data_IF_531504053293
#
_entry.id   IF_531504053293
#
_cell.length_a   1.000
_cell.length_b   1.000
_cell.length_c   1.000
_cell.angle_alpha   90.00
_cell.angle_beta   90.00
_cell.angle_gamma   90.00
#
_symmetry.space_group_name_H-M   'P 1'
#
loop_
_entity.id
_entity.type
_entity.pdbx_description
1 polymer ?
#
# COMPACT_ATOMS: atom_id res chain seq x y z
N UNK A 1 5.38 -13.50 -0.02
CA UNK A 1 5.93 -12.38 0.70
C UNK A 1 4.73 -11.47 1.33
N UNK A 2 4.30 -11.59 2.72
CA UNK A 2 3.68 -10.32 3.09
C UNK A 2 4.06 -9.13 3.37
N UNK A 3 3.69 -7.39 3.43
CA UNK A 3 4.56 -6.74 2.82
C UNK A 3 3.38 -5.51 3.27
N UNK A 4 3.98 -4.95 4.57
CA UNK A 4 2.98 -4.55 5.59
C UNK A 4 2.78 -2.76 4.77
N UNK A 5 2.46 -1.99 4.38
CA UNK A 5 2.51 -0.49 4.14
C UNK A 5 3.02 0.13 5.16
N UNK A 6 3.74 1.08 4.88
CA UNK A 6 5.02 1.89 5.69
C UNK A 6 3.87 3.01 6.52
N UNK A 7 3.86 2.82 7.53
CA UNK A 7 3.05 3.90 8.78
C UNK A 7 3.55 5.33 8.57
N UNK A 8 3.10 5.95 8.84
CA UNK A 8 3.51 7.36 8.46
C UNK A 8 4.39 7.68 9.81
N UNK A 9 5.58 7.95 9.87
CA UNK A 9 6.48 8.44 10.89
C UNK A 9 5.86 9.41 12.10
N UNK A 10 5.48 10.69 11.71
CA UNK A 10 4.21 11.21 12.35
C UNK A 10 3.40 10.82 13.25
N UNK A 11 2.75 9.49 12.62
CA UNK A 11 2.00 8.56 13.47
C UNK A 11 2.88 7.39 14.45
N UNK A 12 4.25 6.80 14.40
CA UNK A 12 5.05 6.24 14.57
C UNK A 12 5.19 6.56 16.15
N UNK A 13 5.29 7.87 15.99
CA UNK A 13 6.19 8.94 16.96
C UNK A 13 5.31 9.19 18.13
N UNK A 14 4.09 9.43 17.27
CA UNK A 14 3.20 10.29 18.54
C UNK A 14 2.48 8.50 19.14
N UNK A 15 2.16 7.56 18.80
CA UNK A 15 1.90 6.79 19.41
C UNK A 15 2.27 5.08 19.90
N UNK A 16 3.57 4.98 19.28
CA UNK A 16 4.72 4.05 19.68
C UNK A 16 4.43 2.79 18.74
N UNK A 17 3.34 2.50 18.06
CA UNK A 17 2.33 1.67 17.68
C UNK A 17 2.76 1.67 16.30
N UNK A 18 2.59 0.26 15.70
CA UNK A 18 2.70 0.20 14.29
C UNK A 18 1.51 -1.02 14.05
N UNK A 19 0.40 -0.55 14.05
CA UNK A 19 -0.90 -1.30 13.69
C UNK A 19 -0.63 -2.19 12.50
N UNK A 20 -0.06 -2.04 12.03
CA UNK A 20 -0.54 -2.51 9.87
C UNK A 20 0.96 -3.45 10.18
N UNK A 21 1.95 -3.46 10.81
CA UNK A 21 3.38 -3.85 11.13
C UNK A 21 2.33 -5.20 11.93
N UNK A 22 1.90 -4.92 12.93
CA UNK A 22 1.58 -5.75 14.26
C UNK A 22 0.04 -6.55 13.72
N UNK A 23 -0.34 -6.30 12.54
CA UNK A 23 -1.77 -7.49 11.94
C UNK A 23 -0.93 -7.89 10.66
N UNK A 24 0.42 -7.74 9.99
CA UNK A 24 1.08 -8.42 9.66
C UNK A 24 1.94 -9.57 9.81
N UNK A 25 2.29 -8.65 11.01
CA UNK A 25 3.09 -10.45 11.98
C UNK A 25 1.64 -11.16 12.30
N UNK A 26 0.64 -11.00 12.84
CA UNK A 26 -0.45 -11.71 13.29
C UNK A 26 -0.42 -12.70 12.28
N UNK A 27 -1.32 -11.94 11.10
CA UNK A 27 -1.24 -12.54 9.69
C UNK A 27 -0.42 -13.64 9.07
N UNK A 28 0.61 -13.21 9.36
CA UNK A 28 1.80 -14.19 9.28
C UNK A 28 2.34 -15.55 9.72
N UNK A 29 1.43 -15.27 11.28
CA UNK A 29 1.28 -16.44 12.32
C UNK A 29 0.75 -17.87 11.63
N UNK A 30 -0.47 -17.08 11.26
CA UNK A 30 -1.91 -18.12 10.59
C UNK A 30 -1.17 -18.73 9.29
N UNK A 31 -0.30 -18.23 8.45
CA UNK A 31 -0.50 -18.70 6.92
C UNK A 31 0.39 -19.67 6.60
N UNK A 32 0.25 -20.66 6.06
CA UNK A 32 1.45 -22.03 5.79
C UNK A 32 3.03 -21.88 5.69
N UNK A 33 3.33 -22.53 5.19
CA UNK A 33 4.75 -22.52 5.61
C UNK A 33 5.20 -21.66 4.22
N UNK A 34 6.29 -21.38 4.11
CA UNK A 34 6.74 -20.13 2.36
C UNK A 34 6.37 -19.25 2.66
N UNK A 35 5.28 -18.62 3.71
CA UNK A 35 5.05 -16.73 3.81
C UNK A 35 5.37 -16.17 4.62
N UNK A 36 6.02 -15.52 4.13
CA UNK A 36 7.53 -14.54 5.27
C UNK A 36 6.81 -13.33 5.19
N UNK A 37 6.88 -12.46 6.27
CA UNK A 37 6.55 -11.12 6.58
C UNK A 37 7.57 -10.55 5.87
N UNK A 38 8.09 -9.40 5.35
CA UNK A 38 8.94 -8.79 4.66
C UNK A 38 8.24 -7.48 4.92
N UNK A 39 9.09 -6.16 6.02
CA UNK A 39 8.72 -5.11 5.88
C UNK A 39 9.43 -4.40 5.06
N UNK A 40 9.41 -4.22 3.77
CA UNK A 40 10.16 -3.81 2.62
C UNK A 40 10.01 -2.44 2.12
N UNK A 41 8.79 -1.87 1.93
CA UNK A 41 8.38 -0.56 1.81
C UNK A 41 8.72 0.58 3.10
N UNK A 42 9.07 1.77 2.92
CA UNK A 42 9.80 3.22 3.71
C UNK A 42 8.88 4.13 3.01
N UNK A 43 8.68 5.03 3.84
CA UNK A 43 8.54 6.69 2.76
C UNK A 43 9.32 7.18 2.58
N UNK A 44 10.02 7.82 1.32
CA UNK A 44 10.65 8.56 1.09
C UNK A 44 11.24 9.82 1.50
N UNK A 45 12.36 10.56 2.06
CA UNK A 45 12.22 11.54 2.87
C UNK A 45 11.68 12.92 2.05
N UNK A 46 11.31 12.72 0.77
CA UNK A 46 10.61 13.63 0.06
C UNK A 46 9.22 14.39 0.81
N UNK A 47 8.69 13.23 1.14
CA UNK A 47 7.06 13.23 1.68
C UNK A 47 6.88 13.56 3.12
N UNK A 48 8.03 13.56 3.79
CA UNK A 48 8.12 13.62 5.37
C UNK A 48 7.81 15.26 5.35
N UNK A 49 8.60 16.13 4.35
CA UNK A 49 8.78 17.39 4.98
C UNK A 49 7.18 18.12 4.70
N UNK A 50 6.77 17.58 2.50
CA UNK A 50 5.45 18.38 2.10
C UNK A 50 3.94 17.61 2.98
N UNK A 51 4.22 17.03 3.94
CA UNK A 51 2.42 16.58 4.58
C UNK A 51 2.01 17.97 5.57
N UNK A 52 3.02 18.37 5.58
CA UNK A 52 2.36 20.22 6.30
C UNK A 52 1.59 20.82 5.08
N UNK A 53 1.63 20.83 4.00
CA UNK A 53 0.80 21.64 3.11
C UNK A 53 -0.72 20.55 2.45
N UNK A 54 -1.49 21.17 2.42
CA UNK A 54 -3.20 20.85 1.91
C UNK A 54 -3.86 19.48 1.70
N UNK A 55 -4.93 19.00 2.19
CA UNK A 55 -5.64 18.29 2.21
C UNK A 55 -5.99 17.32 0.63
N UNK A 56 -5.98 18.33 -0.20
CA UNK A 56 -6.56 18.12 -1.85
C UNK A 56 -5.15 17.70 -2.17
N UNK A 57 -4.20 18.46 -2.10
CA UNK A 57 -3.18 17.68 -3.03
C UNK A 57 -2.36 16.30 -2.47
N UNK A 58 -2.95 15.39 -1.78
CA UNK A 58 -2.45 14.12 -1.27
C UNK A 58 -2.74 13.45 -2.79
N UNK A 59 -3.48 13.19 -3.39
CA UNK A 59 -3.72 12.16 -4.07
C UNK A 59 -2.33 12.55 -5.67
N UNK A 60 -2.02 13.78 -6.02
CA UNK A 60 -1.06 13.92 -6.76
C UNK A 60 0.33 13.77 -6.16
N UNK A 61 0.19 13.68 -4.88
CA UNK A 61 1.97 13.97 -4.42
C UNK A 61 2.14 12.59 -4.03
N UNK A 62 1.77 11.69 -4.10
CA UNK A 62 2.12 10.53 -3.33
C UNK A 62 3.01 9.63 -4.89
N UNK A 63 3.22 9.81 -5.93
CA UNK A 63 3.85 9.57 -6.90
C UNK A 63 5.83 9.50 -6.25
N UNK A 64 6.68 8.10 -5.97
CA UNK A 64 7.89 8.56 -5.70
C UNK A 64 7.54 8.62 -3.99
N UNK A 65 6.14 8.52 -3.26
CA UNK A 65 6.25 8.82 -2.02
C UNK A 65 6.88 7.56 -0.66
N UNK A 66 7.08 6.05 -1.74
CA UNK A 66 7.08 4.83 -0.96
C UNK A 66 7.96 4.09 -2.13
N UNK A 67 9.38 3.63 -1.42
CA UNK A 67 10.17 3.10 -1.93
C UNK A 67 10.27 1.48 -1.16
N UNK A 68 10.92 0.80 -2.12
CA UNK A 68 11.37 -0.60 -1.18
C UNK A 68 13.25 -0.03 -0.93
N UNK A 69 13.11 -0.49 0.05
CA UNK A 69 14.28 -0.29 1.24
C UNK A 69 15.16 -1.53 0.46
N UNK A 70 16.59 -1.00 0.14
CA UNK A 70 17.85 -1.52 -0.45
C UNK A 70 17.92 -3.05 -0.18
N UNK A 71 17.79 -3.42 1.33
CA UNK A 71 17.87 -4.70 1.89
C UNK A 71 16.83 -5.65 1.06
N UNK A 72 15.82 -5.20 0.87
CA UNK A 72 14.66 -6.32 0.60
C UNK A 72 14.17 -6.10 -0.96
N UNK A 73 14.98 -6.06 -1.98
CA UNK A 73 14.78 -5.51 -3.27
C UNK A 73 15.08 -7.11 -4.26
N UNK A 74 16.13 -7.79 -3.83
CA UNK A 74 16.74 -8.71 -3.97
C UNK A 74 15.58 -9.40 -3.57
N UNK A 75 14.84 -9.81 -2.54
CA UNK A 75 14.05 -10.89 -2.08
C UNK A 75 12.56 -10.41 -2.91
N UNK A 76 12.11 -9.36 -2.96
CA UNK A 76 10.94 -8.79 -3.91
C UNK A 76 10.96 -9.42 -5.28
N UNK A 77 12.22 -9.25 -5.74
CA UNK A 77 12.29 -9.03 -7.12
C UNK A 77 12.10 -10.61 -7.66
N UNK A 78 10.89 -11.03 -8.59
CA UNK A 78 9.96 -12.10 -8.85
C UNK A 78 8.92 -12.83 -7.68
N UNK A 79 8.81 -11.84 -6.21
CA UNK A 79 8.31 -12.53 -5.29
C UNK A 79 6.61 -12.46 -6.02
N UNK A 80 5.54 -13.27 -5.54
CA UNK A 80 4.34 -12.77 -5.10
C UNK A 80 4.11 -11.62 -3.47
N UNK A 81 3.85 -10.80 -3.66
CA UNK A 81 3.46 -9.97 -3.10
C UNK A 81 2.17 -9.48 -2.36
N UNK A 82 2.03 -9.76 -1.15
CA UNK A 82 0.56 -9.67 -0.58
C UNK A 82 0.73 -8.11 0.13
N UNK A 83 0.12 -6.93 -0.09
CA UNK A 83 0.46 -5.64 0.72
C UNK A 83 -0.84 -5.95 1.24
N UNK A 84 -0.36 -5.61 2.94
CA UNK A 84 -1.46 -5.20 4.18
C UNK A 84 -1.60 -3.88 4.71
N UNK A 85 -2.79 -3.72 4.46
CA UNK A 85 -3.06 -2.48 5.38
C UNK A 85 -4.15 -2.72 6.22
N UNK A 86 -4.38 -1.63 7.41
CA UNK A 86 -5.49 -1.28 8.19
C UNK A 86 -6.92 -1.33 7.59
N UNK A 87 -6.89 -0.26 6.57
CA UNK A 87 -8.07 0.64 6.71
C UNK A 87 -7.94 1.18 4.69
N UNK A 88 -8.43 0.38 4.09
CA UNK A 88 -8.26 1.25 1.95
C UNK A 88 -9.63 2.24 2.51
N UNK A 89 -8.70 3.62 1.85
CA UNK A 89 -9.93 4.87 1.63
C UNK A 89 -9.99 4.74 0.35
N UNK A 90 -8.94 5.90 -0.32
CA UNK A 90 -8.89 6.22 -1.70
C UNK A 90 -7.95 5.11 -2.30
N UNK A 91 -7.42 4.07 -2.16
CA UNK A 91 -6.44 3.24 -2.01
C UNK A 91 -5.10 3.87 -2.68
N UNK A 92 -4.83 4.95 -2.91
CA UNK A 92 -3.76 5.89 -3.33
C UNK A 92 -2.41 5.28 -2.82
N UNK A 93 -2.62 4.67 -1.42
CA UNK A 93 -1.55 4.48 -1.07
C UNK A 93 -0.67 3.28 -0.73
N UNK A 94 -1.77 2.25 -1.46
CA UNK A 94 -1.87 0.59 -2.19
C UNK A 94 -1.36 1.14 -3.67
N UNK A 95 -1.92 1.95 -4.42
CA UNK A 95 -1.28 1.92 -5.51
C UNK A 95 0.18 2.51 -5.65
N UNK A 96 0.47 3.46 -4.99
CA UNK A 96 1.79 4.15 -4.84
C UNK A 96 3.11 2.47 -3.96
N UNK A 97 2.36 1.95 -3.61
CA UNK A 97 2.97 0.82 -2.82
C UNK A 97 3.42 -0.44 -3.92
N UNK A 98 2.16 -0.44 -4.51
CA UNK A 98 2.20 -1.42 -5.65
C UNK A 98 2.86 -1.02 -6.64
N UNK A 99 2.83 0.50 -7.55
CA UNK A 99 3.93 0.71 -8.36
C UNK A 99 5.88 0.75 -7.85
N UNK A 100 6.09 1.22 -6.10
CA UNK A 100 7.13 0.83 -6.01
C UNK A 100 7.40 -1.04 -5.97
N UNK A 101 6.73 -1.58 -5.31
CA UNK A 101 7.30 -3.27 -5.25
C UNK A 101 7.75 -3.70 -7.20
N UNK A 102 6.91 -3.05 -8.18
CA UNK A 102 6.68 -3.29 -9.33
C UNK A 102 7.92 -2.76 -10.03
N UNK A 103 8.42 -1.52 -9.72
CA UNK A 103 9.25 -0.93 -10.08
C UNK A 103 10.85 -1.69 -9.42
N UNK A 104 10.98 -2.28 -8.72
CA UNK A 104 12.28 -3.39 -8.28
C UNK A 104 11.74 -5.23 -8.68
N UNK A 105 11.08 -4.93 -9.55
CA UNK A 105 10.48 -6.66 -10.59
C UNK A 105 9.66 -7.48 -9.65
N UNK A 106 9.12 -7.01 -8.41
CA UNK A 106 8.13 -8.11 -8.03
C UNK A 106 7.22 -8.56 -8.90
N UNK A 107 6.67 -10.14 -8.90
CA UNK A 107 6.32 -10.74 -9.98
C UNK A 107 4.59 -10.83 -9.96
N UNK A 108 4.10 -10.61 -9.12
CA UNK A 108 2.92 -10.23 -8.58
C UNK A 108 2.33 -9.39 -7.61
N UNK A 109 1.82 -8.21 -7.14
CA UNK A 109 1.39 -8.01 -6.47
C UNK A 109 -0.50 -7.82 -5.98
N UNK A 110 -1.12 -8.39 -5.09
CA UNK A 110 -2.23 -8.08 -4.70
C UNK A 110 -2.42 -7.43 -3.39
N UNK A 111 -3.85 -6.90 -2.92
CA UNK A 111 -3.89 -5.99 -1.78
C UNK A 111 -4.49 -6.64 -1.02
N UNK A 112 -4.61 -7.00 0.47
CA UNK A 112 -5.22 -7.52 1.82
C UNK A 112 -5.75 -6.05 2.66
N UNK A 113 -6.60 -5.89 3.16
CA UNK A 113 -7.11 -4.78 4.50
C UNK A 113 -8.15 -5.41 4.86
N UNK A 114 -8.52 -4.72 6.33
CA UNK A 114 -9.42 -5.64 7.27
C UNK A 114 -10.87 -4.61 6.85
N UNK A 115 -10.54 -3.57 6.20
CA UNK A 115 -12.13 -2.81 6.35
C UNK A 115 -11.19 -1.61 4.86
N UNK A 116 -12.27 -1.67 3.89
CA UNK A 116 -12.47 -0.53 2.78
C UNK A 116 -13.43 0.19 3.10
N UNK A 117 -13.39 1.59 2.85
CA UNK A 117 -14.23 2.84 2.43
C UNK A 117 -14.95 2.13 1.31
N UNK A 118 -16.28 2.07 1.05
CA UNK A 118 -17.26 2.05 -0.21
C UNK A 118 -16.82 3.13 -1.20
N UNK A 119 -16.23 2.39 -2.82
CA UNK A 119 -16.55 3.35 -3.64
C UNK A 119 -17.56 3.61 -3.61
N UNK A 120 -18.69 4.55 -3.86
CA UNK A 120 -19.88 4.81 -4.48
C UNK A 120 -19.62 5.08 -6.06
N UNK A 121 -19.34 3.80 -6.87
CA UNK A 121 -19.19 3.83 -8.49
C UNK A 121 -21.05 4.41 -9.05
N UNK A 122 -20.43 5.68 -9.38
CA UNK A 122 -21.29 6.12 -9.77
C UNK A 122 -22.01 5.15 -11.38
N UNK A 123 -22.90 4.49 -11.07
CA UNK A 123 -22.86 4.04 -12.91
C UNK A 123 -23.04 4.78 -13.51
N UNK A 124 -21.81 4.47 -15.18
CA UNK A 124 -21.94 5.01 -16.16
C UNK A 124 -23.39 4.72 -16.95
N UNK A 125 -24.16 5.38 -17.14
CA UNK A 125 -25.61 5.58 -18.06
C UNK A 125 -24.96 4.99 -19.21
N UNK A 126 -25.15 3.38 -19.41
CA UNK A 126 -24.84 2.90 -20.77
C UNK A 126 -25.82 3.21 -21.76
N UNK A 127 -25.92 4.35 -21.93
CA UNK A 127 -27.31 4.97 -23.49
C UNK A 127 -27.18 3.54 -24.17
N UNK A 128 -28.14 2.79 -23.96
CA UNK A 128 -27.91 1.67 -25.41
C UNK A 128 -29.29 2.85 -26.23
N UNK A 129 -28.52 3.34 -27.56
CA UNK A 129 -29.15 3.23 -28.58
C UNK A 129 -30.25 2.35 -29.11
N UNK A 130 -30.91 2.46 -29.48
CA UNK A 130 -32.07 1.77 -29.93
C UNK A 130 -32.33 2.34 -31.38
N UNK A 131 -31.85 1.30 -31.95
CA UNK A 131 -31.72 1.97 -33.48
C UNK A 131 -32.85 1.75 -34.13
N UNK A 132 -33.86 2.40 -34.60
CA UNK A 132 -34.97 2.08 -35.77
C UNK A 132 -34.91 1.05 -37.01
#
# INVERSE_FOLDING_TARGET
>A
LLVPLPTARSSRRRRGDDPVGDLARAGARGCPPGIHLAPALRHTRRVADQARLDRGARAANLAGAIEVSRRWRQVVRGSTCVLVDDVVTTGATMAEATRALRAVGAGHVVAAAVAATPRRVTPALVAHRVAD
#
